data_IF_642455823579
#
_entry.id   IF_642455823579
#
_cell.length_a   1.000
_cell.length_b   1.000
_cell.length_c   1.000
_cell.angle_alpha   90.00
_cell.angle_beta   90.00
_cell.angle_gamma   90.00
#
_symmetry.space_group_name_H-M   'P 1'
#
loop_
_entity.id
_entity.type
_entity.pdbx_description
1 polymer ?
#
# COMPACT_ATOMS: atom_id res chain seq x y z
N UNK A 1 0.95 -28.49 -8.55
CA UNK A 1 -0.36 -27.68 -8.08
C UNK A 1 -0.65 -26.32 -8.71
N UNK A 2 -0.60 -25.64 -9.64
CA UNK A 2 -0.32 -24.34 -9.69
C UNK A 2 -1.63 -23.46 -8.63
N UNK A 3 -0.62 -22.97 -7.61
CA UNK A 3 -1.29 -21.94 -6.94
C UNK A 3 -2.38 -21.03 -7.62
N UNK A 4 -3.76 -21.22 -6.80
CA UNK A 4 -4.50 -20.06 -7.64
C UNK A 4 -3.98 -18.62 -7.15
N UNK A 5 -3.73 -18.15 -8.69
CA UNK A 5 -3.70 -16.82 -8.64
C UNK A 5 -4.51 -16.23 -7.67
N UNK A 6 -3.59 -15.32 -6.57
CA UNK A 6 -4.47 -14.72 -5.51
C UNK A 6 -5.57 -13.56 -6.13
N UNK A 7 -6.79 -13.83 -5.98
CA UNK A 7 -7.90 -12.62 -6.46
C UNK A 7 -7.21 -11.47 -6.49
N UNK A 8 -7.40 -10.92 -7.57
CA UNK A 8 -7.37 -9.23 -7.93
C UNK A 8 -8.67 -8.91 -7.79
N UNK A 9 -8.55 -7.87 -6.79
CA UNK A 9 -9.57 -6.70 -6.22
C UNK A 9 -9.17 -5.05 -6.71
N UNK A 10 -10.24 -4.60 -7.69
CA UNK A 10 -10.06 -3.38 -8.03
C UNK A 10 -11.10 -2.45 -6.51
N UNK A 11 -10.03 -1.44 -6.11
CA UNK A 11 -10.63 -0.62 -5.24
C UNK A 11 -11.05 0.81 -5.85
N UNK A 12 -12.65 0.58 -5.28
CA UNK A 12 -13.27 1.73 -5.59
C UNK A 12 -14.12 2.39 -4.69
N UNK A 13 -14.11 3.30 -4.95
CA UNK A 13 -14.95 4.79 -3.65
C UNK A 13 -16.49 4.01 -4.06
N UNK A 14 -17.30 3.99 -2.71
CA UNK A 14 -18.29 3.73 -2.22
C UNK A 14 -19.20 3.80 -1.31
N UNK A 15 -20.82 4.08 -2.07
CA UNK A 15 -21.26 4.32 -0.38
C UNK A 15 -21.48 3.40 0.46
N UNK A 16 -21.30 1.69 0.15
CA UNK A 16 -21.21 0.70 1.38
C UNK A 16 -20.38 0.14 0.70
N UNK A 17 -18.71 0.82 1.01
CA UNK A 17 -17.75 -0.16 1.24
C UNK A 17 -17.87 -1.06 2.18
N UNK A 18 -16.48 -1.67 2.26
CA UNK A 18 -16.11 -2.96 3.19
C UNK A 18 -15.68 -2.09 4.93
N UNK A 19 -16.26 -2.70 5.45
CA UNK A 19 -15.88 -1.85 7.09
C UNK A 19 -14.40 -2.09 7.28
N UNK A 20 -13.72 -0.59 7.65
CA UNK A 20 -12.83 -0.35 7.92
C UNK A 20 -11.67 -0.31 6.85
N UNK A 21 -12.36 -0.57 5.08
CA UNK A 21 -11.55 -0.29 4.07
C UNK A 21 -11.86 1.08 3.51
N UNK A 22 -10.42 1.94 3.69
CA UNK A 22 -10.49 3.79 4.11
C UNK A 22 -9.58 4.23 3.32
N UNK A 23 -9.12 5.57 2.79
CA UNK A 23 -8.46 6.30 2.44
C UNK A 23 -8.97 7.55 3.19
N UNK A 24 -7.65 7.98 3.69
CA UNK A 24 -7.76 9.39 4.79
C UNK A 24 -8.38 9.32 5.88
N UNK A 25 -9.27 10.57 6.66
CA UNK A 25 -10.01 10.38 7.59
C UNK A 25 -9.00 10.35 9.14
N UNK A 26 -9.74 9.86 9.80
CA UNK A 26 -9.03 9.15 11.00
C UNK A 26 -8.97 8.04 11.10
N UNK A 27 -7.02 6.83 11.62
CA UNK A 27 -7.12 5.59 11.85
C UNK A 27 -8.21 5.51 12.49
N UNK A 28 -9.07 3.91 11.97
CA UNK A 28 -10.07 3.21 12.55
C UNK A 28 -9.34 1.69 12.99
N UNK A 29 -9.04 0.96 14.04
CA UNK A 29 -8.11 -0.02 14.28
C UNK A 29 -9.03 -0.73 14.87
N UNK A 30 -9.37 -2.03 14.37
CA UNK A 30 -9.68 -3.15 15.00
C UNK A 30 -8.92 -3.62 16.25
N UNK A 31 -7.80 -3.08 17.35
CA UNK A 31 -6.89 -3.65 18.23
C UNK A 31 -6.31 -2.14 18.21
N UNK A 32 -4.98 -2.37 19.23
CA UNK A 32 -3.96 -1.46 19.35
C UNK A 32 -3.50 -0.90 18.53
N UNK A 33 -2.98 0.50 18.15
CA UNK A 33 -2.75 1.28 16.90
C UNK A 33 -2.00 2.37 17.81
N UNK A 34 -0.55 2.33 17.83
CA UNK A 34 0.38 3.27 18.08
C UNK A 34 0.22 4.22 17.17
N UNK A 35 0.08 5.38 17.18
CA UNK A 35 0.38 6.65 16.24
C UNK A 35 2.11 6.93 15.55
N UNK A 36 2.36 6.56 14.28
CA UNK A 36 4.22 6.34 14.37
C UNK A 36 4.32 7.59 14.15
N UNK A 37 5.76 7.53 14.57
CA UNK A 37 6.68 9.44 14.45
C UNK A 37 7.55 8.40 13.36
N UNK A 38 8.29 9.63 12.35
CA UNK A 38 9.07 9.19 11.41
C UNK A 38 10.37 9.14 12.31
N UNK A 39 11.36 8.18 11.53
CA UNK A 39 12.17 7.60 12.08
C UNK A 39 13.64 8.72 12.03
N UNK A 40 13.28 9.46 10.29
CA UNK A 40 14.04 10.29 9.95
C UNK A 40 13.96 11.69 10.74
N UNK A 41 12.94 12.25 11.15
CA UNK A 41 12.71 13.72 11.37
C UNK A 41 12.26 13.38 13.00
N UNK A 42 11.45 12.67 13.14
CA UNK A 42 10.77 12.29 14.29
C UNK A 42 9.38 13.02 14.88
N UNK A 43 8.84 13.49 13.47
CA UNK A 43 7.63 14.36 13.19
C UNK A 43 6.45 13.18 12.92
N UNK A 44 5.25 13.51 13.72
CA UNK A 44 4.16 12.53 13.20
C UNK A 44 3.69 12.21 11.87
N UNK A 45 3.73 11.01 11.55
CA UNK A 45 3.35 10.60 10.27
C UNK A 45 1.93 10.93 10.17
N UNK A 46 1.46 11.36 8.94
CA UNK A 46 0.43 11.69 8.41
C UNK A 46 -0.60 9.96 7.83
N UNK A 47 -1.93 9.86 8.10
CA UNK A 47 -2.52 8.64 7.67
C UNK A 47 -2.74 8.77 6.53
N UNK A 48 -2.59 7.63 5.73
CA UNK A 48 -2.95 7.39 4.36
C UNK A 48 -4.27 6.22 4.43
N UNK A 49 -3.96 5.31 4.24
CA UNK A 49 -5.18 4.22 4.24
C UNK A 49 -4.78 3.35 5.67
N UNK A 50 -6.24 2.19 5.46
CA UNK A 50 -6.12 0.78 6.31
C UNK A 50 -6.79 0.03 5.23
N UNK A 51 -6.29 -0.93 5.76
CA UNK A 51 -6.82 -2.28 4.87
C UNK A 51 -7.12 -3.32 5.74
N UNK A 52 -8.36 -4.07 6.42
CA UNK A 52 -8.96 -4.68 6.85
C UNK A 52 -8.54 -5.98 6.21
N UNK A 53 -8.05 -6.71 7.18
CA UNK A 53 -8.49 -8.50 6.84
C UNK A 53 -9.62 -9.13 6.49
N UNK A 54 -9.83 -9.31 4.99
CA UNK A 54 -11.40 -10.49 4.48
C UNK A 54 -10.81 -11.31 3.96
N UNK A 55 -11.58 -12.39 4.61
CA UNK A 55 -11.40 -13.79 4.23
C UNK A 55 -11.36 -14.14 2.75
N UNK A 56 -10.91 -14.75 2.28
CA UNK A 56 -10.70 -14.80 0.68
C UNK A 56 -11.05 -13.83 -0.61
N UNK A 57 -10.43 -12.41 0.19
CA UNK A 57 -10.03 -11.53 -0.75
C UNK A 57 -9.01 -10.58 -0.38
N UNK A 58 -8.68 -10.46 0.69
CA UNK A 58 -7.25 -10.29 1.34
C UNK A 58 -6.57 -10.38 2.73
N UNK A 59 -5.99 -11.53 2.49
CA UNK A 59 -5.16 -12.17 3.09
C UNK A 59 -3.97 -11.09 4.07
N UNK A 60 -4.35 -10.71 5.15
CA UNK A 60 -3.59 -10.05 6.50
C UNK A 60 -3.21 -11.16 7.19
N UNK A 61 -3.70 -12.47 7.63
CA UNK A 61 -3.76 -13.42 8.74
C UNK A 61 -2.08 -13.39 8.76
N UNK A 62 -1.53 -13.49 10.07
CA UNK A 62 -2.33 -13.26 11.56
C UNK A 62 -3.54 -11.86 12.30
N UNK A 63 -2.62 -10.89 11.23
CA UNK A 63 -3.49 -9.44 11.87
C UNK A 63 -4.68 -9.27 11.15
N UNK A 64 -5.40 -8.22 11.65
CA UNK A 64 -6.84 -7.72 11.31
C UNK A 64 -6.93 -6.67 10.74
N UNK A 65 -5.77 -5.88 10.61
CA UNK A 65 -5.69 -4.98 9.80
C UNK A 65 -4.50 -4.52 9.50
N UNK A 66 -3.99 -3.61 8.48
CA UNK A 66 -2.64 -2.72 7.86
C UNK A 66 -3.33 -1.37 7.96
N UNK A 67 -2.39 -0.55 8.54
CA UNK A 67 -2.29 1.14 8.79
C UNK A 67 -1.21 1.77 8.11
N UNK A 68 -1.67 2.17 6.87
CA UNK A 68 -0.65 3.27 6.84
C UNK A 68 -0.36 4.67 6.54
N UNK A 69 0.80 4.87 7.06
CA UNK A 69 1.13 6.33 7.33
C UNK A 69 2.66 6.91 6.83
N UNK A 70 3.09 7.91 6.32
CA UNK A 70 3.66 8.70 5.53
C UNK A 70 4.09 10.12 6.07
N UNK A 71 5.27 10.17 6.36
CA UNK A 71 5.98 11.55 7.00
C UNK A 71 5.70 13.08 5.75
N UNK A 72 5.06 13.66 6.19
CA UNK A 72 4.55 15.05 5.31
C UNK A 72 5.50 16.23 5.79
N UNK A 73 6.46 15.94 6.51
CA UNK A 73 7.00 17.29 7.13
C UNK A 73 7.78 17.86 6.24
N UNK A 74 7.19 19.20 6.16
CA UNK A 74 7.48 20.21 4.75
C UNK A 74 9.08 20.94 5.23
N UNK A 75 9.96 20.94 6.15
CA UNK A 75 10.88 21.50 7.05
C UNK A 75 11.96 20.45 6.45
N UNK A 76 11.87 18.72 6.09
CA UNK A 76 12.79 18.19 6.07
C UNK A 76 12.49 16.90 4.93
N UNK A 77 13.86 16.61 4.50
CA UNK A 77 13.33 15.52 3.13
C UNK A 77 13.60 14.63 3.76
N UNK A 78 12.44 14.04 4.00
CA UNK A 78 12.31 12.67 4.36
C UNK A 78 12.36 11.80 3.55
N UNK A 79 12.97 10.45 3.17
CA UNK A 79 13.01 9.58 1.85
C UNK A 79 11.57 8.83 1.76
N UNK A 80 10.51 9.00 1.28
CA UNK A 80 9.10 8.15 1.25
C UNK A 80 9.07 6.91 0.09
N UNK A 81 10.12 7.63 -0.51
CA UNK A 81 10.03 6.71 -1.32
C UNK A 81 11.43 5.32 -1.64
N UNK A 82 11.77 5.60 -0.09
CA UNK A 82 12.64 4.11 -0.01
C UNK A 82 11.70 3.27 1.18
N UNK A 83 11.48 2.32 1.08
CA UNK A 83 10.61 1.32 2.16
C UNK A 83 11.33 1.33 3.38
N UNK A 84 12.86 1.49 3.75
CA UNK A 84 13.69 1.22 4.67
C UNK A 84 14.19 2.27 5.84
N UNK A 85 14.08 3.79 4.96
CA UNK A 85 14.67 4.75 5.68
C UNK A 85 13.50 5.09 6.92
N UNK A 86 11.81 4.86 7.16
CA UNK A 86 11.22 5.47 8.15
C UNK A 86 10.21 5.77 7.82
N UNK A 87 10.78 6.92 6.68
CA UNK A 87 10.10 8.02 6.38
C UNK A 87 8.26 7.52 6.10
N UNK A 88 7.82 6.51 6.11
CA UNK A 88 6.73 5.42 5.67
C UNK A 88 6.17 4.77 6.99
N UNK A 89 5.41 4.22 7.53
CA UNK A 89 4.81 3.23 8.20
C UNK A 89 4.14 2.56 7.64
N UNK A 90 3.79 0.91 7.82
CA UNK A 90 2.64 0.42 7.51
C UNK A 90 2.87 -0.68 8.86
N UNK A 91 1.85 -0.33 9.34
CA UNK A 91 1.62 -0.58 10.77
C UNK A 91 0.55 -1.67 10.87
N UNK A 92 0.69 -3.43 10.84
CA UNK A 92 -0.16 -4.37 11.49
C UNK A 92 -0.90 -4.32 12.92
N UNK A 93 -1.81 -4.44 13.03
CA UNK A 93 -2.60 -4.44 14.16
C UNK A 93 -3.16 -5.84 13.77
N UNK A 94 -3.35 -6.26 15.13
CA UNK A 94 -4.22 -7.79 15.70
C UNK A 94 -5.20 -7.29 16.27
N UNK A 95 -6.38 -7.86 16.17
CA UNK A 95 -7.47 -8.27 17.00
C UNK A 95 -7.57 -8.33 18.46
N UNK A 96 -7.93 -7.18 19.00
CA UNK A 96 -8.19 -6.53 20.61
C UNK A 96 -9.36 -5.45 20.70
N UNK A 97 -8.71 -4.76 21.64
CA UNK A 97 -9.83 -3.65 22.19
C UNK A 97 -9.38 -2.65 21.34
N UNK A 98 -10.35 -1.77 20.40
CA UNK A 98 -9.87 -1.16 19.48
C UNK A 98 -9.41 0.59 20.15
N UNK A 99 -8.10 0.58 20.09
CA UNK A 99 -7.89 1.85 20.39
C UNK A 99 -6.63 2.46 19.87
N UNK A 100 -6.27 3.82 19.46
CA UNK A 100 -5.88 4.70 18.77
C UNK A 100 -4.98 5.58 19.56
N UNK A 101 -3.98 5.57 19.59
CA UNK A 101 -3.17 6.92 20.15
C UNK A 101 -2.78 8.36 19.69
N UNK A 102 -2.81 9.27 20.03
CA UNK A 102 -2.60 10.34 19.28
C UNK A 102 -1.59 10.35 18.68
N UNK A 103 -1.38 11.38 17.70
CA UNK A 103 -0.31 11.67 17.29
C UNK A 103 0.79 12.31 18.17
N UNK A 104 1.75 12.24 17.91
CA UNK A 104 2.93 12.74 18.57
C UNK A 104 3.00 14.57 18.60
N UNK A 105 2.23 14.67 17.38
CA UNK A 105 2.03 16.46 16.97
C UNK A 105 0.68 16.59 16.11
N UNK A 106 0.32 17.89 15.67
CA UNK A 106 -0.59 18.44 14.78
C UNK A 106 -0.22 17.64 13.68
N UNK A 107 -1.48 16.81 13.18
CA UNK A 107 -1.67 16.42 11.58
C UNK A 107 -2.94 16.56 10.94
N UNK A 108 -2.85 17.22 10.37
CA UNK A 108 -4.53 17.24 9.23
C UNK A 108 -4.58 15.97 8.74
N UNK A 109 -6.29 15.17 8.72
CA UNK A 109 -6.44 14.28 7.92
C UNK A 109 -6.66 14.90 6.34
N UNK A 110 -6.35 13.74 5.89
CA UNK A 110 -6.90 13.83 4.50
C UNK A 110 -8.59 13.58 4.16
N UNK A 111 -9.25 13.82 3.17
CA UNK A 111 -10.59 13.71 3.40
C UNK A 111 -10.92 11.95 3.49
N UNK A 112 -11.75 11.43 3.53
CA UNK A 112 -12.03 10.26 4.26
C UNK A 112 -12.68 9.49 2.72
N UNK A 113 -12.30 8.41 2.37
CA UNK A 113 -13.11 7.58 0.96
C UNK A 113 -13.01 6.42 1.81
N UNK A 114 -14.81 6.12 1.95
CA UNK A 114 -14.88 4.69 2.02
C UNK A 114 -14.90 3.28 0.69
N UNK A 115 -13.75 2.54 0.63
CA UNK A 115 -13.85 1.93 -0.55
C UNK A 115 -14.43 0.06 -0.17
N UNK A 116 -14.83 0.03 -1.38
CA UNK A 116 -15.54 -1.28 -1.86
C UNK A 116 -14.70 -2.33 -2.55
N UNK A 117 -14.22 -3.68 -3.07
CA UNK A 117 -13.82 -4.68 -3.37
C UNK A 117 -14.56 -4.81 -5.19
N UNK A 118 -14.06 -4.36 -6.14
CA UNK A 118 -14.76 -5.05 -7.46
C UNK A 118 -13.94 -5.86 -8.36
N UNK A 119 -14.33 -6.82 -8.52
CA UNK A 119 -13.51 -8.22 -9.32
C UNK A 119 -12.62 -7.57 -10.50
N UNK A 120 -10.82 -7.76 -10.62
CA UNK A 120 -10.63 -7.03 -11.66
C UNK A 120 -9.84 -8.26 -12.49
N UNK A 121 -9.01 -7.63 -13.16
CA UNK A 121 -8.46 -9.39 -14.23
C UNK A 121 -7.07 -7.98 -14.80
N UNK A 122 -5.98 -8.73 -14.52
CA UNK A 122 -4.70 -8.04 -15.49
C UNK A 122 -3.75 -8.61 -16.21
N UNK A 123 -3.08 -8.34 -16.63
CA UNK A 123 -2.04 -8.83 -17.55
C UNK A 123 -0.74 -8.75 -17.14
N UNK A 124 -0.72 -9.94 -15.90
CA UNK A 124 0.03 -10.02 -14.88
C UNK A 124 1.45 -10.50 -15.74
N UNK A 125 1.45 -10.94 -16.70
CA UNK A 125 2.87 -11.40 -17.64
C UNK A 125 3.58 -10.43 -18.30
N UNK A 126 2.80 -9.25 -18.89
CA UNK A 126 3.53 -8.16 -19.30
C UNK A 126 3.78 -7.14 -18.43
N UNK A 127 2.92 -7.10 -17.30
CA UNK A 127 3.31 -6.11 -16.32
C UNK A 127 4.41 -6.73 -15.30
N UNK A 128 4.73 -7.31 -15.39
CA UNK A 128 6.48 -7.98 -15.15
C UNK A 128 7.82 -8.53 -15.17
N UNK A 129 7.52 -7.98 -16.71
CA UNK A 129 8.42 -8.22 -17.71
C UNK A 129 9.53 -7.16 -17.06
N UNK A 130 10.79 -7.47 -17.35
CA UNK A 130 12.06 -6.31 -17.02
C UNK A 130 12.16 -5.77 -17.92
N UNK A 131 12.20 -4.32 -18.50
CA UNK A 131 12.35 -2.96 -19.10
C UNK A 131 13.73 -3.06 -19.52
N UNK A 132 14.62 -3.48 -19.05
CA UNK A 132 15.60 -3.58 -19.52
C UNK A 132 16.53 -4.84 -20.69
N UNK A 133 15.61 -5.53 -20.74
CA UNK A 133 16.12 -6.75 -21.30
C UNK A 133 14.28 -7.09 -22.56
N UNK A 134 13.39 -6.13 -22.13
CA UNK A 134 12.19 -6.43 -22.96
C UNK A 134 12.62 -5.70 -24.60
N UNK A 135 11.72 -6.60 -25.25
CA UNK A 135 11.50 -6.63 -26.86
C UNK A 135 10.32 -5.52 -26.95
N UNK A 136 10.40 -4.87 -27.87
CA UNK A 136 9.64 -3.98 -28.74
C UNK A 136 8.25 -4.32 -28.50
N UNK A 137 7.97 -5.24 -28.90
CA UNK A 137 6.48 -6.34 -28.47
C UNK A 137 5.99 -6.39 -27.03
N UNK A 138 6.75 -6.58 -26.45
CA UNK A 138 6.66 -7.06 -25.03
C UNK A 138 6.52 -5.40 -24.23
N UNK A 139 7.16 -4.60 -24.60
CA UNK A 139 7.20 -3.12 -24.27
C UNK A 139 5.87 -2.32 -24.37
N UNK A 140 5.22 -2.90 -25.67
CA UNK A 140 4.14 -2.47 -26.11
C UNK A 140 2.79 -3.17 -25.35
N UNK A 141 3.23 -4.52 -25.08
CA UNK A 141 2.46 -5.05 -24.28
C UNK A 141 2.29 -4.75 -23.46
N UNK A 142 3.47 -4.35 -22.54
CA UNK A 142 3.49 -3.44 -21.19
C UNK A 142 2.91 -2.47 -20.78
N UNK A 143 2.97 -1.30 -21.51
CA UNK A 143 1.96 -0.06 -22.09
C UNK A 143 0.77 -0.08 -22.04
N UNK A 144 0.11 -1.32 -22.95
CA UNK A 144 -1.09 -1.90 -22.90
C UNK A 144 -2.00 -2.37 -21.24
N UNK A 145 -1.01 -2.96 -20.75
CA UNK A 145 -1.44 -4.18 -19.33
C UNK A 145 -1.57 -2.75 -18.64
N UNK A 146 -0.86 -1.68 -18.37
CA UNK A 146 -0.41 -0.50 -17.55
C UNK A 146 -1.54 0.59 -17.56
N UNK A 147 -2.38 0.54 -18.83
CA UNK A 147 -3.14 1.63 -19.20
C UNK A 147 -4.13 0.53 -18.65
N UNK A 148 -4.64 -1.08 -18.54
CA UNK A 148 -5.80 -1.71 -18.57
C UNK A 148 -6.18 -2.20 -16.67
N UNK A 149 -4.75 -1.79 -16.46
CA UNK A 149 -5.15 -2.15 -15.01
C UNK A 149 -5.57 -1.63 -13.91
N UNK A 150 -6.30 -1.63 -13.02
CA UNK A 150 -6.70 -1.22 -11.91
C UNK A 150 -5.57 -0.12 -11.28
N UNK A 151 -5.91 1.11 -11.12
CA UNK A 151 -4.74 2.22 -10.79
C UNK A 151 -4.58 2.08 -8.91
N UNK A 152 -5.88 1.29 -8.21
CA UNK A 152 -6.02 1.44 -7.02
C UNK A 152 -6.52 -0.41 -6.86
N UNK A 153 -5.63 -0.87 -6.49
CA UNK A 153 -6.07 -2.95 -5.93
C UNK A 153 -5.26 -3.01 -4.76
N UNK A 154 -5.86 -4.61 -4.50
CA UNK A 154 -5.07 -5.22 -3.68
C UNK A 154 -5.43 -6.85 -4.47
N UNK A 155 -3.84 -7.71 -4.41
CA UNK A 155 -3.46 -8.81 -5.30
C UNK A 155 -2.91 -8.02 -6.21
N UNK A 156 -2.40 -9.15 -7.28
CA UNK A 156 -1.93 -8.90 -8.40
C UNK A 156 -0.15 -8.54 -8.80
N UNK A 157 -0.04 -8.16 -9.48
CA UNK A 157 1.73 -7.75 -9.39
C UNK A 157 1.48 -5.78 -9.16
N UNK A 158 2.85 -5.32 -8.69
CA UNK A 158 2.83 -3.66 -8.74
C UNK A 158 2.92 -3.14 -10.43
N UNK A 159 1.83 -2.09 -10.67
CA UNK A 159 2.05 -1.37 -11.74
C UNK A 159 3.03 -0.06 -11.58
N UNK A 160 4.37 -0.44 -11.64
CA UNK A 160 5.63 0.51 -11.26
C UNK A 160 5.78 1.88 -12.50
N UNK A 161 5.74 2.87 -11.76
CA UNK A 161 5.95 4.41 -12.49
C UNK A 161 7.65 4.36 -12.58
N UNK A 162 7.84 3.84 -12.25
CA UNK A 162 10.03 4.27 -11.96
C UNK A 162 10.75 3.48 -12.27
N UNK A 163 10.63 2.03 -12.31
CA UNK A 163 11.29 0.79 -12.28
C UNK A 163 10.93 -0.05 -11.15
N UNK A 164 11.47 -1.01 -11.02
CA UNK A 164 11.20 -2.13 -10.34
C UNK A 164 11.48 -1.79 -8.96
N UNK A 165 10.54 -1.46 -7.90
CA UNK A 165 10.94 -1.30 -6.52
C UNK A 165 10.96 -2.05 -5.18
N UNK A 166 10.73 -3.59 -5.67
CA UNK A 166 10.23 -4.54 -4.57
C UNK A 166 11.26 -4.56 -3.42
N UNK A 167 10.69 -4.15 -2.43
CA UNK A 167 11.85 -4.39 -1.36
C UNK A 167 11.85 -5.60 -1.03
N UNK A 168 13.02 -5.71 0.07
CA UNK A 168 13.32 -6.77 0.88
C UNK A 168 13.18 -7.18 1.64
N UNK A 169 12.87 -8.26 2.62
CA UNK A 169 12.85 -8.79 3.72
C UNK A 169 13.38 -10.34 4.18
N UNK A 170 14.21 -10.14 4.94
CA UNK A 170 14.96 -11.61 5.14
C UNK A 170 15.51 -12.23 4.04
N UNK A 171 16.37 -11.17 3.25
CA UNK A 171 17.03 -12.14 2.51
C UNK A 171 15.95 -12.88 1.49
N UNK A 172 15.13 -12.14 1.04
CA UNK A 172 14.25 -12.57 0.09
C UNK A 172 13.07 -11.39 -0.17
N UNK A 173 12.78 -11.48 -1.40
CA UNK A 173 11.61 -10.11 -2.03
C UNK A 173 10.44 -10.40 -1.73
N UNK A 174 9.80 -8.88 -1.02
CA UNK A 174 8.76 -9.17 -0.31
C UNK A 174 7.81 -9.46 -1.21
N UNK A 175 6.70 -9.69 -0.85
CA UNK A 175 4.73 -10.20 -1.53
C UNK A 175 4.52 -8.71 -1.49
N UNK A 176 3.94 -8.52 -2.88
CA UNK A 176 2.86 -7.42 -3.27
C UNK A 176 1.65 -7.57 -2.47
N UNK A 177 1.37 -6.91 -2.00
CA UNK A 177 0.07 -6.79 -1.06
C UNK A 177 -1.44 -6.04 -1.89
N UNK A 178 -0.84 -4.48 -1.94
CA UNK A 178 -1.45 -3.37 -2.64
C UNK A 178 -0.95 -2.56 -3.32
N UNK A 179 -1.61 -1.80 -4.22
CA UNK A 179 -0.72 -0.45 -4.74
C UNK A 179 -2.70 0.91 -5.01
N UNK A 180 -2.14 1.80 -4.12
CA UNK A 180 -2.97 2.52 -4.58
C UNK A 180 -2.54 4.24 -5.17
N UNK A 181 -3.30 4.53 -5.98
CA UNK A 181 -3.08 6.04 -6.82
C UNK A 181 -3.05 6.86 -5.45
N UNK A 182 -2.59 8.09 -5.76
CA UNK A 182 -2.54 9.47 -5.25
C UNK A 182 -3.87 9.83 -5.91
N UNK A 183 -4.47 9.94 -6.65
CA UNK A 183 -5.83 10.86 -7.19
C UNK A 183 -6.88 9.43 -7.00
N UNK A 184 -8.52 9.93 -6.97
CA UNK A 184 -9.06 10.59 -6.86
C UNK A 184 -8.63 11.31 -5.12
N UNK A 185 -7.65 10.46 -4.34
CA UNK A 185 -7.53 10.83 -2.72
C UNK A 185 -6.62 12.13 -2.63
N UNK A 186 -6.29 12.56 -3.29
CA UNK A 186 -5.55 13.95 -2.96
C UNK A 186 -4.30 13.57 -1.76
N UNK A 187 -3.28 12.43 -2.15
CA UNK A 187 -2.76 11.48 -1.01
C UNK A 187 -1.14 12.23 -2.14
N UNK A 188 -0.45 12.46 -1.25
CA UNK A 188 0.92 13.39 -1.58
C UNK A 188 1.92 11.86 -2.23
N UNK A 189 1.82 11.79 -3.32
CA UNK A 189 2.69 10.20 -4.00
C UNK A 189 3.27 11.09 -4.91
N UNK A 190 3.66 12.62 -5.50
CA UNK A 190 4.30 13.15 -6.42
C UNK A 190 2.94 13.38 -7.70
N UNK A 191 3.53 13.59 -8.58
CA UNK A 191 2.44 13.47 -9.80
C UNK A 191 2.36 12.66 -10.01
N UNK A 192 0.65 12.49 -10.42
CA UNK A 192 0.14 11.11 -10.76
C UNK A 192 0.91 9.58 -9.74
N UNK A 193 1.68 10.21 -8.69
CA UNK A 193 2.13 9.03 -7.89
C UNK A 193 1.30 8.30 -7.96
N UNK A 194 1.53 6.77 -6.92
CA UNK A 194 1.67 5.40 -6.52
C UNK A 194 2.37 5.08 -5.41
N UNK A 195 1.47 4.19 -4.54
CA UNK A 195 1.89 3.61 -3.14
C UNK A 195 1.45 2.45 -3.57
N UNK A 196 2.55 1.47 -2.55
CA UNK A 196 3.19 0.12 -2.78
C UNK A 196 2.95 -0.66 -1.40
N UNK A 197 2.23 -1.53 -1.17
CA UNK A 197 2.03 -2.02 0.21
C UNK A 197 2.74 -3.51 -0.16
N UNK A 198 3.79 -3.93 0.40
CA UNK A 198 4.40 -5.14 0.75
C UNK A 198 4.17 -5.64 1.77
N UNK A 199 4.10 -7.16 1.86
CA UNK A 199 4.53 -7.99 3.41
C UNK A 199 5.45 -9.20 3.13
N UNK A 200 6.39 -9.75 4.02
CA UNK A 200 7.14 -10.01 4.27
C UNK A 200 6.47 -11.52 4.04
N UNK A 201 7.47 -12.72 3.84
CA UNK A 201 6.95 -13.54 3.39
C UNK A 201 7.49 -14.92 4.72
N UNK A 202 8.34 -14.29 5.53
CA UNK A 202 8.21 -14.70 7.13
C UNK A 202 7.14 -14.46 7.74
N UNK A 203 6.85 -15.85 8.53
CA UNK A 203 5.69 -15.54 9.62
C UNK A 203 6.06 -14.70 10.99
N UNK A 204 7.93 -14.95 11.17
CA UNK A 204 7.94 -14.36 12.46
C UNK A 204 8.88 -12.90 12.55
N UNK A 205 8.62 -12.22 10.98
CA UNK A 205 8.85 -10.83 11.16
C UNK A 205 8.17 -9.82 11.69
N UNK A 206 9.61 -9.36 12.70
CA UNK A 206 9.23 -7.92 13.50
C UNK A 206 7.89 -6.85 12.71
N UNK A 207 8.85 -6.43 11.29
CA UNK A 207 8.03 -5.44 10.27
C UNK A 207 7.79 -6.12 9.37
N UNK A 208 6.72 -6.83 9.45
CA UNK A 208 6.43 -7.60 8.27
C UNK A 208 5.64 -7.02 7.26
N UNK A 209 5.66 -5.81 7.08
CA UNK A 209 5.12 -4.83 6.08
C UNK A 209 5.79 -3.46 5.83
N UNK A 210 5.69 -3.67 4.63
CA UNK A 210 6.56 -2.25 3.64
C UNK A 210 5.87 -1.07 3.09
N UNK A 211 6.29 -0.03 2.98
CA UNK A 211 5.25 1.01 2.44
C UNK A 211 6.16 1.84 1.69
N UNK A 212 6.57 2.27 -0.10
CA UNK A 212 7.10 3.10 -0.27
C UNK A 212 6.03 3.77 -1.45
N UNK A 213 6.62 4.71 -2.41
CA UNK A 213 5.51 5.66 -3.38
C UNK A 213 6.85 6.02 -4.52
N UNK A 214 6.26 6.05 -5.48
CA UNK A 214 6.64 6.28 -6.90
C UNK A 214 5.69 7.79 -7.20
N UNK A 215 6.47 8.55 -7.59
CA UNK A 215 5.74 9.82 -8.32
C UNK A 215 6.50 9.66 -9.75
N UNK A 216 5.76 10.07 -10.39
CA UNK A 216 6.56 10.32 -11.66
C UNK A 216 7.02 11.73 -12.76
#
# INVERSE_FOLDING_TARGET
MSRPLAPLWALVPGRTGVPLLKVGGTPEAPGSLEWPACAMCGGPQRFLFQLPHVEGRLDLAPHASVHVFQCENPDTVCFRWDPEEGANAAVPVNAGAPSVSAPPGPVKPYAEWTLGFEPATEDTEALSVDVNEATEEQLLALDRAQAEAPESKVGGVPVWLNGEGTPECCDAPMRFVAQLAAMPFGLDFGDNGRGYLFRCTREDCVRPFRFLTQGA
#
